data_IF_299148945850
#
_entry.id   IF_299148945850
#
_cell.length_a   1.000
_cell.length_b   1.000
_cell.length_c   1.000
_cell.angle_alpha   90.00
_cell.angle_beta   90.00
_cell.angle_gamma   90.00
#
_symmetry.space_group_name_H-M   'P 1'
#
loop_
_entity.id
_entity.type
_entity.pdbx_description
1 polymer ?
#
# COMPACT_ATOMS: atom_id res chain seq x y z
N UNK A 1 -6.15 4.32 -18.60
CA UNK A 1 -5.28 3.82 -17.50
C UNK A 1 -5.58 4.96 -16.65
N UNK A 2 -6.04 4.10 -15.29
CA UNK A 2 -6.50 4.81 -13.84
C UNK A 2 -5.00 6.16 -13.66
N UNK A 3 -5.49 7.24 -13.46
CA UNK A 3 -4.04 8.27 -13.10
C UNK A 3 -3.20 7.68 -11.99
N UNK A 4 -3.72 6.59 -10.84
CA UNK A 4 -2.95 6.35 -9.88
C UNK A 4 -2.10 5.57 -10.49
N UNK A 5 -2.28 4.71 -11.43
CA UNK A 5 -1.27 3.60 -12.42
C UNK A 5 -0.69 4.35 -13.09
N UNK A 6 -1.20 5.33 -13.42
CA UNK A 6 0.17 6.08 -14.29
C UNK A 6 1.60 6.66 -13.35
N UNK A 7 0.73 7.25 -12.28
CA UNK A 7 1.73 7.90 -11.18
C UNK A 7 2.71 7.14 -10.38
N UNK A 8 1.97 5.68 -10.10
CA UNK A 8 2.93 5.09 -9.62
C UNK A 8 3.15 4.03 -10.31
N UNK A 9 4.86 3.58 -11.35
CA UNK A 9 5.45 2.98 -11.73
C UNK A 9 5.17 1.19 -11.60
N UNK A 10 5.40 0.97 -10.64
CA UNK A 10 5.43 -0.48 -9.68
C UNK A 10 4.15 -1.15 -9.91
N UNK A 11 3.11 -0.45 -9.72
CA UNK A 11 1.86 -0.56 -9.46
C UNK A 11 1.30 -1.06 -10.91
N UNK A 12 1.72 -0.19 -11.75
CA UNK A 12 1.28 -0.85 -13.05
C UNK A 12 1.71 -1.95 -13.29
N UNK A 13 3.57 -2.35 -13.38
CA UNK A 13 4.06 -3.28 -13.41
C UNK A 13 3.45 -4.88 -12.39
N UNK A 14 2.86 -4.67 -11.61
CA UNK A 14 2.18 -5.32 -10.40
C UNK A 14 1.09 -5.69 -11.34
N UNK A 15 -0.02 -4.97 -11.60
CA UNK A 15 -1.14 -4.90 -12.13
C UNK A 15 -0.68 -6.05 -13.36
N UNK A 16 -0.05 -5.88 -14.40
CA UNK A 16 -0.21 -6.36 -15.57
C UNK A 16 0.64 -7.76 -15.12
N UNK A 17 1.16 -8.06 -13.99
CA UNK A 17 1.86 -9.40 -13.62
C UNK A 17 0.70 -10.40 -13.20
N UNK A 18 -0.77 -9.73 -12.68
CA UNK A 18 -1.76 -10.37 -12.19
C UNK A 18 -2.93 -11.29 -13.43
N UNK A 19 -3.20 -12.42 -12.93
CA UNK A 19 -4.06 -13.10 -13.68
C UNK A 19 -5.48 -11.92 -14.16
N UNK A 20 -5.50 -12.54 -15.23
CA UNK A 20 -6.74 -11.92 -15.79
C UNK A 20 -8.12 -11.23 -14.86
N UNK A 21 -8.73 -12.62 -14.55
CA UNK A 21 -9.43 -12.53 -13.42
C UNK A 21 -9.12 -11.10 -12.77
N UNK A 22 -8.17 -11.72 -11.29
CA UNK A 22 -7.98 -10.79 -10.53
C UNK A 22 -7.20 -9.35 -11.27
N UNK A 23 -6.76 -9.09 -12.40
CA UNK A 23 -6.56 -7.38 -13.33
C UNK A 23 -8.49 -7.14 -13.04
N UNK A 24 -9.18 -7.84 -13.53
CA UNK A 24 -10.61 -7.47 -13.60
C UNK A 24 -11.25 -6.90 -12.00
N UNK A 25 -11.02 -8.10 -10.98
CA UNK A 25 -11.27 -8.07 -9.60
C UNK A 25 -10.63 -6.51 -8.94
N UNK A 26 -9.38 -6.38 -9.47
CA UNK A 26 -8.49 -5.05 -8.93
C UNK A 26 -9.31 -3.76 -9.40
N UNK A 27 -9.13 -3.98 -10.81
CA UNK A 27 -9.97 -2.93 -11.89
C UNK A 27 -11.70 -2.47 -11.49
N UNK A 28 -12.32 -3.42 -10.67
CA UNK A 28 -13.39 -3.26 -10.22
C UNK A 28 -13.68 -2.50 -8.85
N UNK A 29 -11.96 -3.15 -8.24
CA UNK A 29 -11.82 -2.56 -6.56
C UNK A 29 -10.91 -0.87 -6.68
N UNK A 30 -11.26 -0.56 -7.49
CA UNK A 30 -10.83 1.11 -8.74
C UNK A 30 -12.33 1.93 -8.19
N UNK A 31 -12.87 1.41 -7.96
CA UNK A 31 -14.47 2.04 -8.34
C UNK A 31 -14.98 1.96 -9.80
N UNK A 32 -14.19 1.76 -10.72
CA UNK A 32 -14.66 2.00 -11.62
C UNK A 32 -15.79 0.86 -12.12
N UNK A 33 -17.08 1.04 -11.67
CA UNK A 33 -18.30 0.58 -12.52
C UNK A 33 -18.69 0.86 -13.94
N UNK A 34 -18.32 0.31 -15.14
CA UNK A 34 -18.65 0.91 -15.90
C UNK A 34 -20.19 1.54 -16.50
N UNK A 35 -21.05 1.28 -15.41
CA UNK A 35 -22.59 1.35 -16.06
C UNK A 35 -23.08 1.44 -14.56
N UNK A 36 -23.76 2.98 -14.35
CA UNK A 36 -24.69 3.40 -13.24
C UNK A 36 -25.95 2.56 -12.75
N UNK A 37 -25.38 0.95 -12.56
CA UNK A 37 -26.87 0.52 -11.56
C UNK A 37 -26.55 0.80 -10.13
N UNK A 38 -28.23 1.25 -10.06
CA UNK A 38 -28.23 1.49 -8.30
C UNK A 38 -27.92 -0.12 -8.16
N UNK A 39 -27.25 -0.23 -6.87
CA UNK A 39 -26.54 -1.24 -6.52
C UNK A 39 -27.60 -0.98 -4.68
N UNK A 40 -28.85 -1.89 -4.81
CA UNK A 40 -29.01 -1.97 -3.30
C UNK A 40 -28.30 -2.22 -1.80
N UNK A 41 -27.33 -3.22 -2.37
CA UNK A 41 -26.07 -2.99 -0.92
C UNK A 41 -25.25 -1.99 -0.54
N UNK A 42 -24.67 -1.41 -1.84
CA UNK A 42 -23.73 -0.13 -1.55
C UNK A 42 -24.76 1.78 -1.55
N UNK A 43 -26.40 1.54 -2.24
CA UNK A 43 -26.65 2.29 -2.55
C UNK A 43 -26.08 3.80 -4.22
N UNK A 44 -25.89 2.50 -4.55
CA UNK A 44 -24.77 3.12 -5.21
C UNK A 44 -23.58 3.77 -5.53
N UNK A 45 -23.34 3.72 -3.96
CA UNK A 45 -21.94 4.97 -3.45
C UNK A 45 -20.83 3.49 -4.30
N UNK A 46 -20.57 2.49 -4.31
CA UNK A 46 -19.82 1.74 -4.88
C UNK A 46 -18.93 1.15 -3.34
N UNK A 47 -19.20 1.53 -2.23
CA UNK A 47 -18.63 0.88 -1.00
C UNK A 47 -19.44 0.78 -0.24
N UNK A 48 -19.00 -0.28 0.56
CA UNK A 48 -20.28 -0.24 1.62
C UNK A 48 -19.62 -0.90 3.19
N UNK A 49 -19.56 -0.42 4.35
CA UNK A 49 -18.84 -0.30 5.38
C UNK A 49 -17.51 0.17 5.52
N UNK A 50 -16.61 -0.02 6.65
CA UNK A 50 -15.92 1.11 6.95
C UNK A 50 -14.56 -0.38 7.54
N UNK A 51 -13.28 0.04 7.27
CA UNK A 51 -12.20 -0.83 6.93
C UNK A 51 -10.81 0.14 7.51
N UNK A 52 -10.33 -0.29 8.60
CA UNK A 52 -9.80 0.17 9.98
C UNK A 52 -8.10 0.04 8.89
N UNK A 53 -7.33 0.99 8.30
CA UNK A 53 -6.26 0.77 8.21
C UNK A 53 -4.68 1.68 9.17
N UNK A 54 -4.16 0.69 9.69
CA UNK A 54 -3.08 1.28 10.74
C UNK A 54 -2.13 1.34 9.99
N UNK A 55 -1.13 2.39 10.48
CA UNK A 55 0.30 2.71 10.97
C UNK A 55 0.77 2.98 12.25
N UNK A 56 1.56 1.82 12.54
CA UNK A 56 1.84 1.55 13.99
C UNK A 56 3.23 1.31 13.92
N UNK A 57 3.98 2.30 14.42
CA UNK A 57 5.27 2.71 14.58
C UNK A 57 6.04 1.99 16.28
N UNK A 58 6.64 1.32 16.49
CA UNK A 58 7.59 0.80 16.99
C UNK A 58 8.34 1.42 17.99
N UNK A 59 8.58 2.38 19.20
CA UNK A 59 9.49 3.58 19.21
C UNK A 59 10.70 2.39 19.87
N UNK A 60 11.56 2.49 19.65
CA UNK A 60 13.07 1.97 19.35
C UNK A 60 14.42 3.16 20.23
N UNK A 61 15.36 2.52 20.58
CA UNK A 61 16.89 3.08 21.21
C UNK A 61 16.46 3.86 20.28
N UNK A 62 17.11 3.57 18.94
CA UNK A 62 17.85 4.38 17.69
C UNK A 62 16.83 5.15 17.53
N UNK A 63 15.35 5.49 17.52
CA UNK A 63 14.63 6.67 17.09
C UNK A 63 14.88 7.71 18.28
N UNK A 64 14.80 7.16 19.80
CA UNK A 64 15.21 8.24 20.96
C UNK A 64 16.34 8.94 20.76
N UNK A 65 17.62 8.62 20.11
CA UNK A 65 18.89 8.83 20.03
C UNK A 65 18.34 9.94 18.57
N UNK A 66 17.55 9.71 17.45
CA UNK A 66 17.41 10.64 16.51
C UNK A 66 16.63 12.36 17.26
N UNK A 67 15.67 11.82 17.92
CA UNK A 67 14.81 12.65 18.74
C UNK A 67 15.55 13.71 19.55
N UNK A 68 16.56 13.29 20.62
CA UNK A 68 17.34 14.08 21.35
C UNK A 68 18.27 14.67 20.16
N UNK A 69 19.04 14.47 19.28
CA UNK A 69 19.48 14.87 18.32
C UNK A 69 19.27 15.81 17.04
N UNK A 70 17.60 15.92 17.32
CA UNK A 70 16.47 17.22 16.70
C UNK A 70 16.50 16.86 15.22
N UNK A 71 16.72 15.09 14.72
CA UNK A 71 16.94 14.89 13.50
C UNK A 71 15.16 15.27 12.80
N UNK A 72 15.48 15.23 11.35
CA UNK A 72 14.05 15.13 11.08
C UNK A 72 12.96 14.64 10.91
N UNK A 73 11.98 14.70 11.05
CA UNK A 73 11.23 13.85 11.06
C UNK A 73 11.53 12.34 9.94
N UNK A 74 11.53 12.85 8.57
CA UNK A 74 12.32 11.98 7.28
C UNK A 74 12.81 10.87 8.31
N UNK A 75 13.84 11.39 8.64
CA UNK A 75 15.15 10.31 9.13
C UNK A 75 14.01 9.19 10.28
N UNK A 76 13.25 10.05 10.97
CA UNK A 76 12.38 8.84 12.01
C UNK A 76 12.26 8.09 11.46
N UNK A 77 11.04 8.91 10.47
CA UNK A 77 9.99 7.71 10.03
C UNK A 77 11.08 6.74 9.00
N UNK A 78 12.16 7.12 8.50
CA UNK A 78 13.12 6.00 7.20
C UNK A 78 13.55 5.01 8.78
N UNK A 79 13.86 5.47 9.79
CA UNK A 79 13.93 4.42 10.67
C UNK A 79 12.99 3.50 11.82
N UNK A 80 11.86 4.20 11.55
CA UNK A 80 11.03 3.22 11.99
C UNK A 80 10.15 2.37 10.79
N UNK A 81 10.69 2.99 9.04
CA UNK A 81 10.33 1.05 8.23
C UNK A 81 11.22 0.65 8.48
N UNK A 82 12.70 0.78 8.40
CA UNK A 82 13.88 -0.28 8.79
C UNK A 82 13.26 -0.73 9.90
N UNK A 83 13.03 -0.77 10.72
CA UNK A 83 12.76 -1.14 12.27
C UNK A 83 11.13 -1.96 12.01
N UNK A 84 10.41 -2.28 11.09
CA UNK A 84 9.32 -2.78 10.34
C UNK A 84 7.89 -2.14 10.64
N UNK A 85 7.82 -0.82 10.72
CA UNK A 85 6.70 0.02 10.12
C UNK A 85 6.23 0.23 9.38
N UNK A 86 5.27 -0.47 8.96
CA UNK A 86 4.15 -0.03 7.45
C UNK A 86 3.99 1.08 7.52
N UNK A 87 4.01 1.96 6.53
CA UNK A 87 2.97 3.19 6.77
C UNK A 87 1.54 3.13 6.18
N UNK A 88 0.54 4.40 6.48
CA UNK A 88 -0.47 3.59 6.47
C UNK A 88 -1.03 3.73 4.80
N UNK A 89 -0.23 4.79 3.56
CA UNK A 89 -0.20 4.36 2.68
C UNK A 89 0.18 2.73 1.81
N UNK A 90 1.32 2.31 2.52
CA UNK A 90 1.36 0.73 2.21
C UNK A 90 0.62 0.00 2.65
N UNK A 91 0.26 0.21 3.67
CA UNK A 91 -1.43 -0.61 4.71
C UNK A 91 -2.15 -0.45 3.88
N UNK A 92 -2.78 0.46 3.63
CA UNK A 92 -3.95 0.91 2.60
C UNK A 92 -3.60 0.18 1.01
N UNK A 93 -2.83 0.26 0.41
CA UNK A 93 -2.41 -0.49 -0.62
C UNK A 93 -2.55 -1.85 -0.96
N UNK A 94 -1.82 -2.64 0.46
CA UNK A 94 -2.01 -4.00 -0.01
C UNK A 94 -3.20 -4.49 0.27
N UNK A 95 -4.08 -3.69 0.92
CA UNK A 95 -5.71 -3.79 1.14
C UNK A 95 -6.47 -3.62 0.19
N UNK A 96 -5.79 -2.77 -0.96
CA UNK A 96 -6.68 -2.74 -2.29
C UNK A 96 -6.41 -3.33 -3.46
N UNK A 97 -4.89 -4.01 -3.02
CA UNK A 97 -4.77 -5.40 -3.83
C UNK A 97 -5.64 -6.82 -3.79
N UNK A 98 -5.86 -6.55 -2.20
CA UNK A 98 -6.90 -7.96 -1.62
C UNK A 98 -8.51 -7.21 -2.32
N UNK A 99 -8.70 -6.37 -2.57
CA UNK A 99 -9.84 -5.86 -2.86
C UNK A 99 -10.80 -5.35 -1.94
N UNK A 100 -10.18 -5.06 -0.83
CA UNK A 100 -11.00 -4.79 0.70
C UNK A 100 -11.44 -3.31 1.02
N UNK A 101 -10.46 -2.57 -0.04
CA UNK A 101 -10.54 -1.38 -0.17
C UNK A 101 -10.05 -0.74 -1.44
N UNK A 102 -11.01 0.55 -1.95
CA UNK A 102 -10.93 1.32 -3.05
C UNK A 102 -9.33 2.01 -3.29
N UNK A 103 -8.95 1.99 -4.78
CA UNK A 103 -7.97 2.66 -4.55
C UNK A 103 -8.12 4.26 -4.64
N UNK A 104 -9.49 4.36 -5.07
CA UNK A 104 -10.33 5.83 -4.88
C UNK A 104 -10.53 6.06 -3.51
N UNK A 105 -10.51 5.43 -2.79
CA UNK A 105 -10.61 5.66 -1.47
C UNK A 105 -9.61 5.79 -0.61
N UNK A 106 -8.43 5.12 -0.49
CA UNK A 106 -7.75 5.61 -0.20
C UNK A 106 -7.06 6.67 -0.81
N UNK A 107 -6.82 7.38 -2.22
CA UNK A 107 -6.65 8.53 -2.52
C UNK A 107 -7.48 9.85 -1.97
N UNK A 108 -8.65 9.29 -1.54
CA UNK A 108 -9.69 10.46 -1.28
C UNK A 108 -9.22 10.59 0.35
N UNK A 109 -9.28 9.76 1.09
CA UNK A 109 -8.88 9.68 2.35
C UNK A 109 -7.67 10.02 3.02
N UNK A 110 -6.31 9.63 2.18
CA UNK A 110 -4.75 9.57 2.60
C UNK A 110 -4.08 10.91 1.23
N UNK A 111 -5.07 11.18 0.56
CA UNK A 111 -4.15 12.17 -0.76
C UNK A 111 -3.26 10.85 -1.53
N UNK A 112 -2.32 11.37 -2.48
CA UNK A 112 -1.32 11.01 -3.09
C UNK A 112 0.09 10.86 -1.92
N UNK A 113 0.81 9.80 -2.03
CA UNK A 113 1.65 9.32 -1.32
C UNK A 113 3.12 10.13 -1.92
N UNK A 114 3.93 10.54 -0.93
CA UNK A 114 5.52 11.00 -1.41
C UNK A 114 6.11 9.79 -1.29
N UNK A 115 6.15 9.21 -2.69
CA UNK A 115 7.33 7.92 -2.71
C UNK A 115 8.24 7.74 -2.29
N UNK A 116 8.72 9.14 -2.14
CA UNK A 116 10.16 9.03 -1.41
C UNK A 116 10.03 8.57 0.27
N UNK A 117 8.92 9.13 1.05
CA UNK A 117 8.35 9.09 2.18
C UNK A 117 8.16 7.63 2.83
N UNK A 118 7.10 7.26 1.96
CA UNK A 118 6.81 5.36 1.79
C UNK A 118 7.50 4.34 1.69
N UNK A 119 9.14 4.70 1.85
CA UNK A 119 9.91 3.97 1.71
C UNK A 119 9.30 2.95 0.42
N UNK A 120 8.72 3.69 -0.55
CA UNK A 120 8.84 3.25 -2.19
C UNK A 120 9.97 3.76 -3.24
N UNK A 121 11.14 4.45 -2.82
CA UNK A 121 12.36 4.48 -3.17
C UNK A 121 12.77 2.77 -3.16
N UNK A 122 12.74 2.49 -4.52
CA UNK A 122 13.94 1.44 -4.58
C UNK A 122 15.20 1.46 -4.62
N UNK A 123 15.79 1.39 -4.05
CA UNK A 123 17.07 0.77 -3.97
C UNK A 123 17.04 -0.52 -4.63
N UNK A 124 17.52 0.25 -6.00
CA UNK A 124 18.24 -1.33 -6.97
C UNK A 124 18.70 -2.45 -6.46
N UNK A 125 19.35 -2.41 -5.47
CA UNK A 125 20.30 -2.86 -4.57
C UNK A 125 19.64 -4.07 -4.18
N UNK A 126 18.28 -3.81 -3.53
CA UNK A 126 17.28 -4.59 -2.88
C UNK A 126 16.71 -6.17 -3.74
N UNK A 127 17.26 -5.42 -5.26
CA UNK A 127 16.84 -6.52 -6.33
C UNK A 127 17.67 -7.85 -6.56
N UNK A 128 19.08 -7.41 -5.94
CA UNK A 128 19.92 -9.06 -6.17
C UNK A 128 19.83 -9.39 -4.86
N UNK A 129 19.02 -9.55 -3.95
CA UNK A 129 19.24 -10.52 -2.93
C UNK A 129 17.99 -11.59 -2.88
N UNK A 130 17.83 -11.86 -4.72
CA UNK A 130 17.29 -13.23 -4.15
C UNK A 130 17.26 -14.28 -3.42
N UNK A 131 16.03 -13.97 -2.19
CA UNK A 131 16.89 -15.04 -0.91
C UNK A 131 16.11 -16.19 -1.64
N UNK A 132 17.06 -17.19 -1.68
CA UNK A 132 16.85 -18.66 -2.27
C UNK A 132 16.28 -19.56 -1.43
N UNK A 133 16.67 -18.69 -0.06
CA UNK A 133 16.38 -19.59 1.35
C UNK A 133 15.13 -18.50 2.33
N UNK A 134 14.27 -18.83 2.02
CA UNK A 134 13.19 -18.81 2.68
C UNK A 134 12.37 -20.42 2.96
N UNK A 135 13.05 -21.13 3.48
CA UNK A 135 11.87 -22.52 3.65
C UNK A 135 10.78 -22.45 4.30
N UNK A 136 10.06 -22.53 4.02
CA UNK A 136 8.54 -22.94 4.36
C UNK A 136 8.24 -23.83 5.25
N UNK A 137 7.87 -23.50 6.25
CA UNK A 137 7.44 -25.24 7.75
C UNK A 137 6.07 -25.35 6.81
N UNK A 138 6.53 -26.87 7.22
CA UNK A 138 5.37 -27.70 6.75
C UNK A 138 4.30 -27.52 7.75
N UNK A 139 2.79 -27.25 7.87
CA UNK A 139 1.78 -27.48 8.71
C UNK A 139 1.17 -28.61 8.60
N UNK A 140 1.23 -29.03 9.56
CA UNK A 140 0.87 -30.40 9.84
C UNK A 140 -0.73 -30.30 10.15
#
# INVERSE_FOLDING_TARGET
LDPITARIPKLKNFINNLDGDTQMEFLMATGKMPDKTECSNCHGTGVKGRVGIFEIMVFTNEMRDLIINRTSGYKIQQCAIRNGMTTLWVNGLKRALTGEVSLTSLERELGFPELEREGLELDRSILSDTDSDIEMPEIN
#
